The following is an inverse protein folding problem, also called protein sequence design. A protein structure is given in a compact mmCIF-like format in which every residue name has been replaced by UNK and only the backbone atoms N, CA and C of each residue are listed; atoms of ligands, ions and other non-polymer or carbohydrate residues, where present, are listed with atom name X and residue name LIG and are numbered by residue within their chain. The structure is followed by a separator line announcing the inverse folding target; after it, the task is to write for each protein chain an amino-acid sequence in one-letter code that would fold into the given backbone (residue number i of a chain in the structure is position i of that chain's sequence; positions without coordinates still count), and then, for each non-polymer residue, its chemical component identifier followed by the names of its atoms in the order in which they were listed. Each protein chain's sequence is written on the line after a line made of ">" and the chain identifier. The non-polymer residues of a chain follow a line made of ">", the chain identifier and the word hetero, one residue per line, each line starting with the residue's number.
data_IF_308964200465
#
_entry.id   IF_308964200465
#
_cell.length_a   1.000
_cell.length_b   1.000
_cell.length_c   1.000
_cell.angle_alpha   90.00
_cell.angle_beta   90.00
_cell.angle_gamma   90.00
#
_symmetry.space_group_name_H-M   'P 1'
#
loop_
_entity.id
_entity.type
_entity.pdbx_description
1 polymer ?
#
# COMPACT_ATOMS: atom_id res chain seq x y z
N UNK A 1 13.32 46.09 -7.94
CA UNK A 1 13.08 45.74 -6.92
C UNK A 1 12.29 44.41 -6.73
N UNK A 2 12.78 43.36 -5.69
CA UNK A 2 12.70 41.92 -5.89
C UNK A 2 11.44 41.63 -5.98
N UNK A 3 11.52 40.49 -7.12
CA UNK A 3 10.19 39.59 -7.36
C UNK A 3 9.97 38.51 -6.11
N UNK A 4 8.56 38.77 -5.74
CA UNK A 4 8.63 37.58 -4.63
C UNK A 4 8.27 35.99 -5.14
N UNK A 5 9.31 35.34 -4.31
CA UNK A 5 10.07 34.38 -4.24
C UNK A 5 8.64 33.70 -4.23
N UNK A 6 8.36 32.38 -5.05
CA UNK A 6 7.39 30.92 -4.72
C UNK A 6 8.12 30.09 -3.82
N UNK A 7 7.77 30.02 -2.68
CA UNK A 7 8.12 28.99 -1.41
C UNK A 7 7.80 27.56 -2.22
N UNK A 8 8.66 27.02 -2.76
CA UNK A 8 8.33 25.87 -3.58
C UNK A 8 7.79 24.76 -2.55
N UNK A 9 6.82 24.47 -3.21
CA UNK A 9 5.98 23.22 -2.53
C UNK A 9 6.95 21.99 -2.48
N UNK A 10 7.38 22.06 -1.53
CA UNK A 10 8.72 20.63 -1.10
C UNK A 10 7.70 19.41 -1.16
N UNK A 11 7.52 18.49 -2.29
CA UNK A 11 6.88 17.33 -1.97
C UNK A 11 7.52 16.60 -0.93
N UNK A 12 6.34 16.39 -0.14
CA UNK A 12 7.32 15.48 1.14
C UNK A 12 7.65 13.91 0.75
N UNK A 13 8.77 14.15 0.30
CA UNK A 13 9.90 12.93 0.07
C UNK A 13 9.98 11.85 1.12
N UNK A 14 9.65 10.65 1.18
CA UNK A 14 9.42 9.13 2.26
C UNK A 14 8.33 9.75 3.30
N UNK A 15 6.79 10.45 3.09
CA UNK A 15 6.30 10.80 4.11
C UNK A 15 5.86 8.88 4.77
N UNK A 16 5.87 9.28 6.07
CA UNK A 16 5.12 7.89 6.90
C UNK A 16 3.80 7.49 6.86
N UNK A 17 3.90 6.45 6.72
CA UNK A 17 1.87 5.14 6.63
C UNK A 17 0.97 6.72 7.04
N UNK A 18 1.32 6.99 8.33
CA UNK A 18 0.39 8.01 8.79
C UNK A 18 0.40 9.07 7.95
N UNK A 19 0.90 9.57 7.75
CA UNK A 19 0.87 11.03 6.61
C UNK A 19 0.41 10.84 5.34
N UNK A 20 0.65 9.50 5.41
CA UNK A 20 -0.16 9.11 4.14
C UNK A 20 -1.99 9.25 3.49
N UNK A 21 -2.11 8.39 4.67
CA UNK A 21 -3.60 7.97 5.39
C UNK A 21 -4.14 9.16 5.67
N UNK A 22 -3.17 10.49 6.53
CA UNK A 22 -3.68 11.88 6.59
C UNK A 22 -3.95 12.13 5.40
N UNK A 23 -3.33 12.32 4.26
CA UNK A 23 -3.58 12.83 3.14
C UNK A 23 -4.62 12.42 2.09
N UNK A 24 -4.89 11.27 2.25
CA UNK A 24 -5.77 10.13 1.39
C UNK A 24 -6.90 10.41 1.87
N UNK A 25 -7.08 10.79 3.15
CA UNK A 25 -8.53 10.95 3.67
C UNK A 25 -9.45 9.72 4.30
N UNK A 26 -10.63 9.88 3.85
CA UNK A 26 -11.89 9.48 4.02
C UNK A 26 -11.72 8.30 2.55
N UNK A 27 -11.11 8.65 1.61
CA UNK A 27 -10.91 7.84 0.31
C UNK A 27 -10.17 6.78 0.10
N UNK A 28 -9.02 7.22 1.44
CA UNK A 28 -7.92 5.87 1.49
C UNK A 28 -8.24 4.79 1.60
N UNK A 29 -7.82 3.77 0.93
CA UNK A 29 -7.44 2.40 0.76
C UNK A 29 -6.40 1.84 1.42
N UNK A 30 -5.66 1.12 2.54
CA UNK A 30 -4.39 -0.02 2.70
C UNK A 30 -4.30 -0.93 1.85
N UNK A 31 -3.81 -0.88 1.17
CA UNK A 31 -3.05 -2.39 0.96
C UNK A 31 -1.81 -2.56 1.71
N UNK A 32 -1.69 -3.76 2.17
CA UNK A 32 -0.19 -4.54 2.72
C UNK A 32 -0.30 -5.78 1.87
N UNK A 33 1.39 -5.64 1.18
CA UNK A 33 1.55 -7.24 0.27
C UNK A 33 2.82 -7.83 1.15
N UNK A 34 3.14 -9.05 1.25
CA UNK A 34 4.14 -9.85 1.85
C UNK A 34 4.00 -10.91 0.68
N UNK A 35 5.31 -11.42 0.53
CA UNK A 35 5.85 -12.22 -0.38
C UNK A 35 6.31 -13.31 0.29
N UNK A 36 6.33 -14.46 -0.04
CA UNK A 36 7.05 -15.67 0.13
C UNK A 36 8.46 -15.85 0.56
N UNK A 37 8.57 -16.27 1.71
CA UNK A 37 10.78 -15.84 2.12
C UNK A 37 10.90 -14.35 1.99
N UNK A 38 10.41 -13.51 3.38
CA UNK A 38 10.47 -12.18 2.73
C UNK A 38 12.22 -11.51 3.03
N UNK A 39 12.29 -10.52 2.11
CA UNK A 39 13.94 -10.25 2.54
C UNK A 39 13.93 -8.71 1.97
N UNK A 40 14.95 -8.21 2.55
CA UNK A 40 15.34 -6.38 2.34
C UNK A 40 15.48 -6.22 0.71
N UNK A 41 16.26 -7.26 -0.03
CA UNK A 41 16.69 -6.58 -1.39
C UNK A 41 15.17 -7.26 -1.99
N UNK A 42 14.21 -8.10 -1.55
CA UNK A 42 12.85 -8.42 -2.77
C UNK A 42 12.01 -7.65 -2.23
N UNK A 43 12.33 -6.83 -0.67
CA UNK A 43 10.70 -6.32 -0.38
C UNK A 43 11.18 -4.69 -0.99
N UNK A 44 12.95 -4.71 -1.29
CA UNK A 44 12.73 -3.17 -2.05
C UNK A 44 12.23 -3.10 -3.56
N UNK A 45 13.18 -4.81 -4.47
CA UNK A 45 12.15 -4.58 -5.58
C UNK A 45 10.79 -4.71 -5.68
N UNK A 46 9.61 -5.28 -4.99
CA UNK A 46 8.70 -5.18 -4.94
C UNK A 46 8.00 -3.85 -4.73
N UNK A 47 8.59 -3.24 -3.88
CA UNK A 47 8.39 -1.63 -3.52
C UNK A 47 8.53 -0.95 -5.00
N UNK A 48 9.81 -1.10 -5.25
CA UNK A 48 9.59 -0.20 -6.72
C UNK A 48 8.94 -0.78 -7.64
N UNK A 49 8.55 -1.95 -8.32
CA UNK A 49 8.11 -2.47 -9.12
C UNK A 49 6.62 -2.30 -8.97
N UNK A 50 5.65 -2.02 -7.55
CA UNK A 50 4.27 -1.45 -7.47
C UNK A 50 4.54 0.00 -7.68
N UNK A 51 5.53 0.59 -7.06
CA UNK A 51 5.36 2.24 -7.30
C UNK A 51 5.12 2.46 -8.81
N UNK A 52 5.75 2.00 -9.88
CA UNK A 52 5.84 2.24 -11.03
C UNK A 52 4.65 1.65 -12.04
N UNK A 53 3.32 1.00 -10.41
CA UNK A 53 2.42 0.38 -11.57
C UNK A 53 1.55 1.14 -10.64
N UNK A 54 1.22 2.08 -9.34
CA UNK A 54 0.59 2.80 -8.75
C UNK A 54 0.59 4.44 -9.41
N UNK A 55 -0.49 5.18 -8.92
CA UNK A 55 -0.63 6.67 -9.76
C UNK A 55 0.75 7.64 -8.61
N UNK A 56 0.20 8.70 -9.34
CA UNK A 56 1.27 9.95 -8.31
C UNK A 56 0.35 10.40 -7.16
N UNK A 57 -0.82 9.85 -7.18
CA UNK A 57 -1.77 10.48 -5.80
C UNK A 57 -1.73 9.38 -4.44
N UNK A 58 -1.44 7.84 -5.33
CA UNK A 58 -0.76 6.52 -4.34
C UNK A 58 0.27 6.43 -3.49
N UNK A 59 0.50 6.37 -2.21
CA UNK A 59 2.06 6.19 -1.89
C UNK A 59 1.96 4.87 -1.62
N UNK A 60 3.12 4.62 -1.75
CA UNK A 60 4.55 3.13 -1.10
C UNK A 60 5.16 3.68 -0.38
N UNK A 61 5.10 2.38 0.63
CA UNK A 61 6.02 2.17 1.06
C UNK A 61 6.63 0.72 2.02
N UNK A 62 7.45 0.87 3.10
CA UNK A 62 7.40 -0.61 3.83
C UNK A 62 7.30 -0.29 5.37
N UNK A 63 6.45 -1.39 5.94
CA UNK A 63 6.37 -1.69 6.83
C UNK A 63 6.87 -2.58 7.56
N UNK A 64 7.71 -2.84 8.35
CA UNK A 64 8.82 -4.14 8.49
C UNK A 64 9.45 -4.85 7.24
N UNK A 65 9.19 -5.78 6.74
CA UNK A 65 9.13 -6.89 5.92
C UNK A 65 8.06 -6.73 4.48
N UNK A 66 7.17 -5.86 4.85
CA UNK A 66 5.79 -5.74 4.09
C UNK A 66 5.96 -4.79 2.98
N UNK A 67 5.34 -4.57 2.02
CA UNK A 67 4.67 -3.37 1.43
C UNK A 67 3.90 -2.61 1.41
N UNK A 68 3.60 -1.52 1.38
CA UNK A 68 2.44 -1.29 2.29
C UNK A 68 1.89 -0.10 1.42
N UNK A 69 0.90 0.30 0.92
CA UNK A 69 0.35 0.93 -0.41
C UNK A 69 -0.75 1.77 -0.09
N UNK A 70 -0.83 2.90 0.09
CA UNK A 70 -2.10 3.54 0.63
C UNK A 70 -2.61 4.07 -1.10
N UNK A 71 -4.37 3.63 -1.48
CA UNK A 71 -4.51 3.55 -2.45
C UNK A 71 -5.55 4.85 -2.52
N UNK A 72 -5.36 5.96 -3.36
CA UNK A 72 -6.67 6.98 -3.72
C UNK A 72 -7.64 6.58 -5.26
N UNK A 73 -8.41 5.43 -5.12
CA UNK A 73 -9.09 4.34 -6.00
C UNK A 73 -10.30 4.43 -5.70
N UNK A 74 -11.41 4.39 -6.42
CA UNK A 74 -12.63 3.99 -6.57
C UNK A 74 -13.16 3.14 -5.97
N UNK A 75 -14.00 3.03 -5.07
CA UNK A 75 -14.32 1.38 -4.23
C UNK A 75 -14.69 0.49 -4.91
N UNK A 76 -15.27 0.49 -6.33
CA UNK A 76 -15.85 0.07 -7.20
C UNK A 76 -14.45 -0.76 -8.39
N UNK A 77 -13.05 -0.20 -8.42
CA UNK A 77 -11.61 -0.65 -8.92
C UNK A 77 -10.56 -0.80 -7.96
N UNK A 78 -11.31 -1.03 -6.34
CA UNK A 78 -10.12 -1.75 -5.59
C UNK A 78 -9.69 -3.10 -5.63
N UNK A 79 -10.64 -3.94 -6.00
CA UNK A 79 -10.11 -5.41 -5.82
C UNK A 79 -9.30 -5.80 -7.06
N UNK A 80 -9.35 -5.33 -8.00
CA UNK A 80 -9.04 -5.06 -9.59
C UNK A 80 -7.43 -4.42 -9.47
N UNK A 81 -7.38 -3.16 -8.66
CA UNK A 81 -6.34 -2.56 -8.47
C UNK A 81 -5.23 -3.27 -7.52
N UNK A 82 -6.20 -3.80 -6.41
CA UNK A 82 -5.17 -4.82 -5.34
C UNK A 82 -4.58 -6.30 -6.33
N UNK A 83 -5.58 -6.69 -6.66
CA UNK A 83 -5.04 -7.91 -7.44
C UNK A 83 -3.84 -8.13 -8.82
N UNK A 84 -3.90 -6.65 -9.62
CA UNK A 84 -2.89 -6.63 -9.91
C UNK A 84 -1.68 -5.67 -9.17
N UNK A 85 -1.54 -5.45 -8.33
CA UNK A 85 -0.69 -5.14 -7.22
C UNK A 85 0.12 -6.17 -6.96
N UNK A 86 -0.60 -7.30 -6.18
CA UNK A 86 -0.48 -8.80 -6.14
C UNK A 86 0.09 -9.39 -7.35
N UNK A 87 -0.10 -9.72 -8.47
CA UNK A 87 0.46 -10.20 -9.40
C UNK A 87 1.66 -9.40 -9.89
N UNK A 88 1.82 -8.07 -9.93
CA UNK A 88 3.15 -7.41 -10.00
C UNK A 88 4.30 -8.07 -8.85
N UNK A 89 3.89 -7.96 -7.74
CA UNK A 89 4.91 -8.21 -6.60
C UNK A 89 4.93 -9.83 -6.78
N UNK A 90 4.31 -11.10 -7.23
CA UNK A 90 3.87 -11.83 -7.16
C UNK A 90 5.27 -12.58 -9.13
N UNK A 91 5.33 -11.43 -9.54
CA UNK A 91 5.97 -11.30 -11.19
C UNK A 91 7.85 -11.48 -10.55
N UNK A 92 7.72 -10.04 -9.98
CA UNK A 92 9.21 -9.71 -9.49
C UNK A 92 9.89 -10.96 -8.91
N UNK A 93 9.04 -11.58 -7.87
CA UNK A 93 9.59 -12.38 -6.92
C UNK A 93 9.78 -13.81 -7.68
N UNK A 94 9.21 -14.11 -8.24
CA UNK A 94 9.03 -15.74 -8.56
C UNK A 94 8.32 -16.31 -7.79
N UNK A 95 7.43 -15.95 -7.13
CA UNK A 95 6.58 -16.74 -5.73
C UNK A 95 5.41 -16.10 -5.27
N UNK A 96 4.58 -16.83 -4.64
CA UNK A 96 3.32 -16.45 -4.59
C UNK A 96 3.49 -14.98 -3.34
N UNK A 97 2.69 -14.45 -3.31
CA UNK A 97 2.53 -12.57 -2.53
C UNK A 97 1.08 -13.45 -2.00
N UNK A 98 0.79 -12.55 -0.46
CA UNK A 98 -0.76 -11.99 -0.19
C UNK A 98 -0.71 -10.87 0.26
N UNK A 99 -2.24 -10.57 0.24
CA UNK A 99 -2.55 -9.19 0.44
C UNK A 99 -3.75 -8.98 1.31
N UNK A 100 -3.33 -7.90 1.99
CA UNK A 100 -4.60 -7.38 2.96
C UNK A 100 -5.15 -6.21 2.73
N UNK A 101 -6.29 -6.11 2.74
CA UNK A 101 -6.88 -5.03 2.46
C UNK A 101 -8.03 -4.06 3.32
N UNK A 102 -7.12 -2.97 3.82
CA UNK A 102 -8.86 -1.91 4.52
C UNK A 102 -8.84 -0.53 3.95
N UNK A 103 -9.92 -0.34 4.04
CA UNK A 103 -10.81 1.09 3.81
C UNK A 103 -10.72 1.64 4.60
N UNK A 104 -9.74 3.70 4.70
CA UNK A 104 -10.33 3.72 5.95
C UNK A 104 -11.71 4.64 6.11
N UNK A 105 -11.77 4.56 7.49
CA UNK A 105 -13.39 5.26 7.79
C UNK A 105 -13.14 6.31 9.14
N UNK A 106 -13.89 7.18 9.20
CA UNK A 106 -13.69 8.22 9.89
C UNK A 106 -12.92 8.31 11.40
N UNK A 107 -13.72 6.98 12.09
CA UNK A 107 -13.15 6.61 13.03
C UNK A 107 -12.40 5.92 13.52
N UNK A 108 -11.17 4.89 12.03
CA UNK A 108 -10.18 4.73 11.93
C UNK A 108 -9.12 4.97 12.42
N UNK A 109 -8.47 4.97 13.50
CA UNK A 109 -6.93 5.59 13.44
C UNK A 109 -5.94 4.56 12.36
N UNK A 110 -4.90 4.97 11.51
CA UNK A 110 -3.52 4.32 11.51
C UNK A 110 -3.52 3.26 11.58
N UNK A 111 -3.36 3.13 12.63
CA UNK A 111 -2.56 1.98 13.29
C UNK A 111 -3.98 0.45 13.58
N UNK A 112 -4.93 1.14 13.65
CA UNK A 112 -6.52 0.45 13.25
C UNK A 112 -6.55 -0.29 11.99
N UNK A 113 -6.52 0.81 11.02
CA UNK A 113 -6.42 0.27 9.65
C UNK A 113 -5.05 -0.52 9.02
N UNK A 114 -3.88 -0.34 9.48
CA UNK A 114 -2.85 -1.14 9.96
C UNK A 114 -2.90 -2.58 9.74
N UNK A 115 -3.93 -2.77 11.15
CA UNK A 115 -4.01 -3.67 12.10
C UNK A 115 -5.28 -4.55 11.40
N UNK A 116 -6.14 -4.10 10.79
CA UNK A 116 -6.89 -4.96 10.00
C UNK A 116 -6.74 -5.31 8.73
N UNK A 117 -5.62 -4.30 7.74
CA UNK A 117 -5.06 -5.16 6.71
C UNK A 117 -4.09 -6.36 7.28
N UNK A 118 -3.54 -6.30 7.69
CA UNK A 118 -2.79 -7.05 8.35
C UNK A 118 -3.59 -8.74 9.01
N UNK A 119 -5.05 -8.19 9.40
CA UNK A 119 -5.61 -9.63 9.86
C UNK A 119 -6.14 -10.22 8.22
N UNK A 120 -6.44 -9.29 7.16
CA UNK A 120 -6.90 -10.34 6.33
C UNK A 120 -5.58 -10.38 5.43
N UNK A 121 -4.50 -10.05 5.48
CA UNK A 121 -3.08 -10.75 5.06
C UNK A 121 -3.07 -12.10 5.68
N UNK A 122 -3.05 -12.65 7.14
CA UNK A 122 -3.39 -13.42 7.91
C UNK A 122 -4.47 -14.63 6.83
N UNK A 123 -5.34 -14.46 7.03
CA UNK A 123 -6.52 -14.73 6.21
C UNK A 123 -5.84 -15.46 4.97
N UNK A 124 -5.29 -14.54 3.92
CA UNK A 124 -4.64 -14.37 2.59
C UNK A 124 -3.91 -15.61 2.22
N UNK A 125 -2.74 -15.50 3.78
CA UNK A 125 -1.77 -16.62 3.81
C UNK A 125 -1.93 -17.87 3.97
N UNK A 126 -3.45 -18.25 5.25
CA UNK A 126 -4.02 -19.07 5.58
C UNK A 126 -4.65 -19.94 4.86
N UNK A 127 -5.11 -19.76 3.43
CA UNK A 127 -5.92 -20.31 2.54
C UNK A 127 -4.40 -20.30 1.05
N UNK A 128 -3.43 -20.33 1.53
CA UNK A 128 -2.47 -20.86 0.91
C UNK A 128 -1.59 -19.59 -0.33
N UNK A 129 -1.99 -18.25 0.05
CA UNK A 129 -1.50 -17.58 -0.65
C UNK A 129 -2.26 -16.80 -1.75
N UNK A 130 -1.61 -16.16 -3.17
CA UNK A 130 -1.99 -15.76 -4.30
C UNK A 130 -3.47 -14.79 -4.31
N UNK A 131 -3.98 -14.29 -3.79
CA UNK A 131 -4.83 -13.68 -3.29
C UNK A 131 -5.36 -12.39 -2.20
N UNK A 132 -5.27 -11.25 -2.37
CA UNK A 132 -5.65 -10.43 -1.59
C UNK A 132 -7.43 -10.55 -0.63
N UNK A 133 -6.87 -10.37 0.32
CA UNK A 133 -8.58 -10.21 1.19
C UNK A 133 -8.65 -8.93 2.08
N UNK A 134 -9.93 -8.88 1.54
CA UNK A 134 -10.39 -7.29 2.60
C UNK A 134 -11.00 -7.32 3.77
N UNK A 135 -10.60 -6.69 4.94
CA UNK A 135 -11.35 -6.66 6.12
C UNK A 135 -12.28 -6.26 6.20
N UNK A 136 -13.35 -6.07 6.79
CA UNK A 136 -14.71 -5.86 6.53
C UNK A 136 -14.75 -4.77 7.91
#
# INVERSE_FOLDING_TARGET
>A
MTLLEHPATALPCAGSLAAALLVAGRSGTLLVLAVDEPGPARTAAVRAAVRRETRVEDWVGTEGDDVAVVLSVLPADLDAVADRLLSVAERVTGRPAAGGLSAARPDHSPAELLLRARAGLRVAWACGGSRVVRHP
#
